data_IF_565956416664
#
_entry.id   IF_565956416664
#
_cell.length_a   1.000
_cell.length_b   1.000
_cell.length_c   1.000
_cell.angle_alpha   90.00
_cell.angle_beta   90.00
_cell.angle_gamma   90.00
#
_symmetry.space_group_name_H-M   'P 1'
#
loop_
_entity.id
_entity.type
_entity.pdbx_description
1 polymer ?
#
# COMPACT_ATOMS: atom_id res chain seq x y z
N UNK A 1 7.02 27.36 11.66
CA UNK A 1 7.31 25.85 11.16
C UNK A 1 8.45 25.40 11.04
N UNK A 2 8.49 24.59 11.52
CA UNK A 2 9.63 23.37 11.58
C UNK A 2 11.21 24.24 10.77
N UNK A 3 10.57 24.40 9.87
CA UNK A 3 11.50 24.60 8.41
C UNK A 3 12.15 25.98 8.87
N UNK A 4 11.89 27.05 9.03
CA UNK A 4 11.76 28.55 9.44
C UNK A 4 12.79 28.32 10.31
N UNK A 5 12.48 26.98 11.85
CA UNK A 5 13.16 27.01 13.03
C UNK A 5 14.54 26.55 12.77
N UNK A 6 14.79 25.32 11.95
CA UNK A 6 15.69 24.71 11.28
C UNK A 6 16.87 25.95 10.51
N UNK A 7 16.39 27.09 9.59
CA UNK A 7 16.65 27.96 9.01
C UNK A 7 17.66 28.99 9.65
N UNK A 8 17.09 29.04 11.23
CA UNK A 8 17.59 30.28 11.73
C UNK A 8 18.81 29.45 12.33
N UNK A 9 19.16 28.09 12.62
CA UNK A 9 20.36 27.70 12.75
C UNK A 9 21.28 27.77 11.52
N UNK A 10 21.70 28.86 10.43
CA UNK A 10 22.22 29.13 9.63
C UNK A 10 23.62 29.69 10.37
N UNK A 11 24.02 30.56 11.52
CA UNK A 11 25.28 30.68 12.21
C UNK A 11 26.05 30.14 12.81
N UNK A 12 24.98 28.86 12.61
CA UNK A 12 25.59 27.52 13.89
C UNK A 12 25.96 26.56 13.35
N UNK A 13 25.03 25.82 12.07
CA UNK A 13 25.07 24.35 11.52
C UNK A 13 25.35 24.86 10.24
N UNK A 14 26.63 23.87 9.45
CA UNK A 14 26.83 23.83 8.35
C UNK A 14 25.75 23.25 7.28
N UNK A 15 25.38 22.04 7.79
CA UNK A 15 24.86 20.47 6.90
C UNK A 15 23.77 20.33 8.09
N UNK A 16 22.45 19.88 7.23
CA UNK A 16 21.49 19.57 8.28
C UNK A 16 21.10 17.97 7.11
N UNK A 17 20.39 16.73 8.04
CA UNK A 17 20.48 15.88 7.56
C UNK A 17 19.26 15.06 8.16
N UNK A 18 18.23 14.80 7.42
CA UNK A 18 16.93 14.18 7.35
C UNK A 18 16.45 12.82 6.72
N UNK A 19 16.13 12.10 7.57
CA UNK A 19 15.52 10.47 7.00
C UNK A 19 13.90 11.43 7.12
N UNK A 20 13.48 11.08 5.89
CA UNK A 20 11.46 11.63 5.47
C UNK A 20 11.29 10.56 4.71
N UNK A 21 9.45 10.13 4.78
CA UNK A 21 9.01 9.63 3.85
C UNK A 21 9.45 9.79 2.18
N UNK A 22 9.78 8.89 1.52
CA UNK A 22 9.68 9.08 0.39
C UNK A 22 8.62 10.20 -0.57
N UNK A 23 7.47 10.35 -0.34
CA UNK A 23 6.61 11.07 -0.88
C UNK A 23 6.25 12.61 0.00
N UNK A 24 7.75 12.58 0.37
CA UNK A 24 7.61 14.02 1.39
C UNK A 24 7.96 15.32 0.56
N UNK A 25 7.26 16.38 0.90
CA UNK A 25 7.27 17.77 0.05
C UNK A 25 8.38 18.77 0.09
N UNK A 26 9.75 18.37 0.91
CA UNK A 26 10.23 19.38 1.28
C UNK A 26 11.02 20.13 0.36
N UNK A 27 11.50 19.26 -0.43
CA UNK A 27 12.36 19.47 -1.39
C UNK A 27 11.04 21.27 -2.53
N UNK A 28 10.21 21.11 -2.27
CA UNK A 28 9.02 21.99 -2.74
C UNK A 28 9.04 23.33 -1.94
N UNK A 29 9.69 23.49 -0.81
CA UNK A 29 9.47 24.49 0.12
C UNK A 29 10.96 25.65 -0.23
N UNK A 30 11.63 25.04 -0.84
CA UNK A 30 12.87 25.63 -1.56
C UNK A 30 13.17 26.35 -2.83
N UNK A 31 13.52 27.50 -2.89
CA UNK A 31 13.46 28.19 -4.35
C UNK A 31 14.83 27.31 -5.13
N UNK A 32 15.41 27.36 -4.38
CA UNK A 32 16.84 26.01 -5.18
C UNK A 32 17.23 24.65 -4.99
N UNK A 33 16.28 23.71 -4.29
CA UNK A 33 16.69 22.57 -3.88
C UNK A 33 18.07 21.99 -4.44
N UNK A 34 19.04 22.54 -4.43
CA UNK A 34 20.33 22.30 -4.74
C UNK A 34 21.40 21.01 -3.60
N UNK A 35 20.36 20.24 -3.23
CA UNK A 35 20.85 19.41 -2.24
C UNK A 35 20.82 18.00 -2.33
N UNK A 36 21.82 16.40 -1.91
CA UNK A 36 21.58 15.35 -2.18
C UNK A 36 20.33 14.74 -2.14
N UNK A 37 19.80 14.06 -2.38
CA UNK A 37 18.75 13.13 -1.62
C UNK A 37 18.81 11.47 -2.71
N UNK A 38 19.01 10.90 -1.33
CA UNK A 38 19.14 9.21 -1.39
C UNK A 38 17.83 8.74 -1.13
N UNK A 39 17.38 7.95 -2.13
CA UNK A 39 16.27 6.65 -1.61
C UNK A 39 17.05 5.33 -1.19
N UNK A 40 17.03 4.70 -0.38
CA UNK A 40 17.24 3.84 0.66
C UNK A 40 15.61 2.65 0.88
N UNK A 41 15.82 1.46 0.07
CA UNK A 41 14.68 0.84 0.75
C UNK A 41 15.32 -0.24 2.34
N UNK A 42 14.29 0.43 3.02
CA UNK A 42 14.62 0.02 3.90
C UNK A 42 14.35 -1.31 4.72
N UNK A 43 13.06 -1.63 4.86
CA UNK A 43 12.16 -2.75 5.43
C UNK A 43 11.11 -3.28 4.73
N UNK A 44 11.40 -4.52 4.79
CA UNK A 44 10.19 -5.12 4.16
C UNK A 44 9.13 -5.98 5.07
N UNK A 45 8.22 -6.14 4.49
CA UNK A 45 6.87 -6.45 5.08
C UNK A 45 6.99 -8.11 4.53
N UNK A 46 5.57 -8.68 5.85
CA UNK A 46 4.62 -10.14 5.07
C UNK A 46 3.54 -9.93 5.58
N UNK A 47 2.70 -10.80 5.36
CA UNK A 47 0.86 -10.38 6.14
C UNK A 47 1.01 -12.36 6.00
N UNK A 48 1.35 -12.23 7.71
CA UNK A 48 1.27 -13.43 8.32
C UNK A 48 0.10 -14.28 8.27
N UNK A 49 -0.95 -13.56 8.45
CA UNK A 49 -2.75 -13.84 8.52
C UNK A 49 -3.46 -12.90 7.93
N UNK A 50 -3.71 -13.66 6.18
CA UNK A 50 -4.56 -12.54 6.14
C UNK A 50 -5.63 -12.42 6.33
N UNK A 51 -7.13 -13.23 6.79
CA UNK A 51 -8.52 -13.26 7.49
C UNK A 51 -8.49 -11.42 8.53
N UNK A 52 -6.83 -11.99 9.90
CA UNK A 52 -6.91 -10.96 10.51
C UNK A 52 -6.34 -9.85 10.19
N UNK A 53 -5.21 -9.83 9.23
CA UNK A 53 -4.61 -8.20 8.56
C UNK A 53 -5.82 -7.67 7.95
N UNK A 54 -6.85 -8.47 6.97
CA UNK A 54 -7.82 -7.85 6.53
C UNK A 54 -9.21 -7.07 7.22
N UNK A 55 -9.48 -8.01 8.53
CA UNK A 55 -10.44 -7.50 9.55
C UNK A 55 -9.86 -6.54 9.92
N UNK A 56 -8.90 -5.97 10.13
CA UNK A 56 -7.77 -5.08 11.09
C UNK A 56 -7.70 -3.96 9.68
N UNK A 57 -8.02 -3.71 8.75
CA UNK A 57 -6.70 -2.98 7.19
C UNK A 57 -8.17 -1.69 7.31
N UNK A 58 -8.12 -0.37 7.29
CA UNK A 58 -9.42 0.54 7.15
C UNK A 58 -8.91 1.02 5.56
N UNK A 59 -10.33 0.19 4.79
CA UNK A 59 -10.32 0.96 4.06
C UNK A 59 -10.78 1.77 3.53
N UNK A 60 -10.88 2.70 2.41
CA UNK A 60 -11.17 4.19 2.01
C UNK A 60 -13.10 3.72 1.88
N UNK A 61 -13.76 4.91 2.17
CA UNK A 61 -15.51 4.48 2.22
C UNK A 61 -15.78 5.06 0.28
N UNK A 62 -16.18 4.46 -0.57
CA UNK A 62 -16.63 4.63 -1.64
C UNK A 62 -17.91 4.50 -2.07
N UNK A 63 -18.69 5.23 -3.04
CA UNK A 63 -20.28 5.41 -2.73
C UNK A 63 -20.81 4.54 -3.20
N UNK A 64 -20.03 3.52 -4.34
CA UNK A 64 -20.79 2.28 -5.07
C UNK A 64 -19.86 1.13 -4.68
N UNK A 65 -20.33 0.12 -3.90
CA UNK A 65 -19.45 -0.73 -3.59
C UNK A 65 -19.91 -1.48 -4.10
N UNK A 66 -18.91 -2.69 -4.92
CA UNK A 66 -19.72 -3.51 -5.61
C UNK A 66 -18.26 -4.54 -4.42
N UNK A 67 -18.60 -6.01 -4.35
CA UNK A 67 -18.25 -6.65 -3.77
C UNK A 67 -16.90 -7.44 -4.31
N UNK A 68 -15.67 -7.11 -3.85
CA UNK A 68 -14.34 -7.38 -4.62
C UNK A 68 -13.95 -8.61 -4.09
N UNK A 69 -13.20 -9.44 -4.99
CA UNK A 69 -12.79 -11.18 -4.30
C UNK A 69 -11.34 -10.96 -4.79
N UNK A 70 -10.92 -11.18 -4.12
CA UNK A 70 -8.83 -11.74 -3.71
C UNK A 70 -9.06 -13.22 -3.21
N UNK A 71 -8.13 -13.57 -4.59
CA UNK A 71 -7.81 -14.71 -4.67
C UNK A 71 -6.47 -14.67 -4.73
N UNK A 72 -6.15 -15.28 -3.74
CA UNK A 72 -4.27 -15.59 -2.99
C UNK A 72 -3.36 -16.57 -2.79
N UNK A 73 -2.37 -16.32 -3.59
CA UNK A 73 -1.46 -17.51 -3.67
C UNK A 73 -0.56 -16.97 -2.23
N UNK A 74 -0.04 -18.16 -1.66
CA UNK A 74 0.83 -17.93 -0.90
C UNK A 74 1.71 -19.99 -0.23
N UNK A 75 2.91 -19.88 -1.23
CA UNK A 75 3.55 -21.04 -0.93
C UNK A 75 3.95 -21.46 0.29
N UNK A 76 3.98 -20.11 1.10
CA UNK A 76 5.07 -20.53 2.86
C UNK A 76 3.96 -20.72 3.64
N UNK A 77 2.62 -19.94 3.73
CA UNK A 77 1.90 -20.20 4.65
C UNK A 77 0.34 -20.71 4.11
N UNK A 78 -0.15 -22.08 3.62
CA UNK A 78 -0.87 -23.02 3.36
C UNK A 78 -2.51 -22.42 3.99
N UNK A 79 -2.37 -21.62 4.65
CA UNK A 79 -3.56 -21.15 5.78
C UNK A 79 -4.23 -19.97 4.96
N UNK A 80 -3.02 -18.88 4.61
CA UNK A 80 -3.16 -17.76 4.01
C UNK A 80 -3.65 -18.07 2.31
N UNK A 81 -4.36 -19.28 1.49
CA UNK A 81 -4.32 -20.23 0.24
C UNK A 81 -5.42 -19.91 0.15
N UNK A 82 -6.48 -18.78 -0.88
CA UNK A 82 -7.39 -19.21 -0.60
C UNK A 82 -8.12 -17.53 -1.29
N UNK A 83 -9.93 -17.76 -1.36
CA UNK A 83 -10.66 -16.51 -1.55
C UNK A 83 -10.79 -15.40 -0.68
N UNK A 84 -10.84 -14.42 -0.59
CA UNK A 84 -10.75 -13.64 0.46
C UNK A 84 -11.77 -12.51 -0.21
N UNK A 85 -13.17 -12.23 0.48
CA UNK A 85 -14.15 -11.16 -0.44
C UNK A 85 -14.00 -10.13 0.34
N UNK A 86 -14.11 -8.42 0.34
CA UNK A 86 -14.21 -7.94 0.92
C UNK A 86 -15.75 -7.38 0.52
N UNK A 87 -16.91 -6.92 0.95
CA UNK A 87 -17.98 -6.76 1.02
C UNK A 87 -18.66 -5.02 1.03
N UNK A 88 -19.60 -4.70 1.14
CA UNK A 88 -19.98 -3.43 0.32
C UNK A 88 -19.97 -2.45 1.52
N UNK A 89 -19.95 -3.23 2.71
CA UNK A 89 -20.11 -2.64 4.13
C UNK A 89 -18.45 -2.44 4.38
N UNK A 90 -17.43 -3.37 3.99
CA UNK A 90 -16.05 -3.08 4.33
C UNK A 90 -16.11 -4.67 5.31
N UNK A 91 -16.91 -5.51 5.64
CA UNK A 91 -16.69 -6.58 6.12
C UNK A 91 -15.49 -7.65 5.54
N UNK A 92 -15.01 -8.63 5.96
CA UNK A 92 -14.05 -9.31 5.12
C UNK A 92 -14.61 -10.62 5.58
N UNK A 93 -15.24 -11.92 4.25
CA UNK A 93 -15.30 -12.83 4.47
C UNK A 93 -14.58 -13.63 3.48
N UNK A 94 -14.28 -15.07 4.24
CA UNK A 94 -13.64 -16.13 3.71
C UNK A 94 -14.83 -16.73 2.69
N UNK A 95 -14.23 -17.19 1.23
CA UNK A 95 -15.18 -17.37 0.22
C UNK A 95 -14.94 -18.68 -0.14
N UNK A 96 -15.81 -19.46 -0.52
CA UNK A 96 -15.39 -20.98 -0.91
C UNK A 96 -15.13 -20.87 -2.16
N UNK A 97 -14.60 -22.05 -3.13
CA UNK A 97 -14.13 -21.89 -4.46
C UNK A 97 -15.39 -21.95 -5.46
N UNK A 98 -16.64 -21.90 -4.71
CA UNK A 98 -18.34 -22.57 -5.53
C UNK A 98 -18.70 -21.17 -5.81
N UNK A 99 -18.04 -20.21 -4.93
CA UNK A 99 -18.63 -18.81 -4.82
C UNK A 99 -17.90 -17.87 -5.49
N UNK A 100 -17.21 -18.17 -5.29
CA UNK A 100 -16.02 -17.35 -6.72
C UNK A 100 -16.90 -15.96 -8.57
N UNK A 101 -17.14 -15.89 -7.93
CA UNK A 101 -17.21 -14.93 -8.96
C UNK A 101 -16.09 -14.43 -9.69
N UNK A 102 -15.03 -14.71 -10.61
CA UNK A 102 -14.31 -14.51 -11.80
C UNK A 102 -13.93 -13.19 -12.61
N UNK A 103 -15.30 -12.40 -12.73
CA UNK A 103 -15.62 -11.42 -13.01
C UNK A 103 -15.18 -10.16 -12.20
N UNK A 104 -15.62 -10.59 -11.20
CA UNK A 104 -14.78 -9.48 -9.81
C UNK A 104 -13.78 -9.85 -8.69
N UNK A 105 -12.86 -10.46 -9.38
CA UNK A 105 -11.69 -11.66 -8.74
C UNK A 105 -10.47 -10.93 -8.84
N UNK A 106 -9.61 -10.60 -8.22
CA UNK A 106 -8.12 -10.13 -8.45
C UNK A 106 -6.95 -11.44 -8.10
N UNK A 107 -6.66 -11.60 -8.63
CA UNK A 107 -5.82 -12.35 -8.88
C UNK A 107 -4.16 -11.85 -8.14
N UNK A 108 -3.22 -12.41 -6.75
CA UNK A 108 -2.38 -12.10 -6.25
C UNK A 108 -1.75 -13.05 -5.95
N UNK A 109 -0.22 -12.99 -5.55
CA UNK A 109 0.51 -13.63 -4.93
C UNK A 109 0.47 -12.99 -3.31
N UNK A 110 0.52 -13.44 -1.96
CA UNK A 110 0.87 -12.78 -0.55
C UNK A 110 2.37 -11.43 -0.96
N UNK A 111 2.81 -11.36 -1.87
CA UNK A 111 3.49 -9.97 -1.57
C UNK A 111 3.21 -8.85 -2.71
N UNK A 112 2.38 -9.24 -3.45
CA UNK A 112 1.54 -8.32 -4.30
C UNK A 112 0.41 -7.77 -3.38
N UNK A 113 -0.08 -9.09 -2.65
CA UNK A 113 -1.43 -8.71 -1.25
C UNK A 113 -0.66 -7.48 -0.38
N UNK A 114 0.52 -7.78 0.27
CA UNK A 114 1.30 -7.05 0.67
C UNK A 114 2.19 -5.40 0.27
N UNK A 115 2.09 -5.54 -0.57
CA UNK A 115 2.62 -4.03 -1.70
C UNK A 115 1.10 -3.38 -1.96
N UNK A 116 0.57 -4.00 -2.12
CA UNK A 116 -0.82 -3.15 -2.60
C UNK A 116 -1.41 -2.86 -1.01
N UNK A 117 -1.72 -3.36 0.20
CA UNK A 117 -2.73 -2.96 1.06
C UNK A 117 -1.42 -2.13 1.75
N UNK A 118 -0.18 -2.20 2.05
CA UNK A 118 0.91 -1.24 2.25
C UNK A 118 0.89 -0.05 1.86
N UNK A 119 0.42 0.24 1.02
CA UNK A 119 0.24 1.55 -0.36
C UNK A 119 1.40 1.68 -1.21
N UNK A 120 2.61 0.21 -0.96
CA UNK A 120 3.74 0.56 -1.43
C UNK A 120 4.00 0.60 -3.07
N UNK A 121 3.03 -0.25 -3.68
CA UNK A 121 2.85 -1.04 -5.28
C UNK A 121 1.15 -0.55 -4.92
N UNK A 122 1.06 0.71 -5.85
CA UNK A 122 -0.72 0.25 -5.88
C UNK A 122 -1.00 -0.80 -7.13
N UNK A 123 -2.11 -1.25 -6.68
CA UNK A 123 -3.14 -2.36 -8.03
C UNK A 123 -2.86 -1.96 -8.89
N UNK A 124 -3.71 -0.47 -10.09
CA UNK A 124 -3.19 -0.53 -11.16
C UNK A 124 -1.69 -0.52 -12.16
N UNK A 125 -0.81 -0.34 -11.06
CA UNK A 125 0.73 -0.44 -11.35
C UNK A 125 0.70 -1.54 -11.54
N UNK A 126 0.50 -2.40 -9.98
CA UNK A 126 0.94 -3.98 -10.31
C UNK A 126 0.73 -4.79 -12.05
N UNK A 127 -0.89 -4.39 -11.90
CA UNK A 127 -1.66 -5.06 -13.09
C UNK A 127 -0.83 -4.88 -14.39
N UNK A 128 -0.54 -3.22 -14.38
CA UNK A 128 0.54 -3.00 -15.65
C UNK A 128 1.47 -3.51 -16.15
N UNK A 129 1.97 -4.10 -14.63
CA UNK A 129 3.23 -4.80 -14.72
C UNK A 129 2.99 -6.52 -14.82
N UNK A 130 1.87 -6.70 -15.18
CA UNK A 130 1.26 -8.06 -15.29
C UNK A 130 1.79 -8.87 -13.82
N UNK A 131 1.92 -8.25 -12.78
CA UNK A 131 2.22 -9.00 -11.46
C UNK A 131 0.55 -9.42 -11.11
N UNK A 132 -0.25 -8.92 -11.39
CA UNK A 132 -1.34 -9.16 -10.57
C UNK A 132 -2.65 -9.56 -12.20
N UNK A 133 -3.63 -10.22 -12.19
CA UNK A 133 -4.62 -10.70 -12.75
C UNK A 133 -6.28 -9.98 -12.30
N UNK A 134 -7.20 -9.65 -13.40
CA UNK A 134 -8.32 -9.47 -12.66
C UNK A 134 -9.15 -8.70 -13.89
N UNK A 135 -10.11 -7.96 -14.06
CA UNK A 135 -10.56 -6.86 -15.06
C UNK A 135 -10.22 -5.76 -14.45
N UNK A 136 -9.89 -4.89 -15.43
CA UNK A 136 -9.72 -3.90 -15.15
C UNK A 136 -10.43 -2.96 -14.50
N UNK A 137 -11.80 -2.67 -14.54
CA UNK A 137 -12.21 -2.01 -13.62
C UNK A 137 -12.61 -2.84 -12.17
N UNK A 138 -12.33 -3.82 -11.75
CA UNK A 138 -12.40 -4.67 -10.55
C UNK A 138 -11.23 -3.84 -9.84
N UNK A 139 -9.77 -3.85 -10.50
CA UNK A 139 -8.51 -3.19 -10.35
C UNK A 139 -8.90 -2.22 -9.92
N UNK A 140 -9.12 -1.13 -10.74
CA UNK A 140 -10.14 0.12 -10.38
C UNK A 140 -10.72 0.50 -9.42
N UNK A 141 -11.37 -0.21 -8.82
CA UNK A 141 -12.27 -0.21 -7.64
C UNK A 141 -11.33 -0.37 -6.31
N UNK A 142 -10.67 -1.27 -6.77
CA UNK A 142 -9.48 -1.82 -5.62
C UNK A 142 -8.52 -0.92 -5.39
N UNK A 143 -8.40 -0.10 -6.50
CA UNK A 143 -7.16 0.95 -6.12
C UNK A 143 -8.10 2.07 -5.32
N UNK A 144 -9.05 2.52 -5.17
CA UNK A 144 -9.72 3.64 -4.96
C UNK A 144 -10.13 2.93 -3.28
N UNK A 145 -10.10 2.16 -3.22
CA UNK A 145 -10.83 0.91 -1.92
C UNK A 145 -9.38 1.10 -0.85
N UNK A 146 -8.22 1.22 -1.52
CA UNK A 146 -7.06 0.83 -1.19
C UNK A 146 -6.65 2.69 -0.32
N UNK A 147 -5.96 2.92 0.41
CA UNK A 147 -5.54 4.14 1.31
C UNK A 147 -4.40 4.79 0.38
N UNK A 148 -4.52 5.77 -0.04
CA UNK A 148 -3.54 6.16 -0.96
C UNK A 148 -2.62 7.33 0.10
N UNK A 149 -1.64 6.32 0.91
CA UNK A 149 -0.82 7.17 1.93
C UNK A 149 0.68 6.33 2.09
N UNK A 150 1.68 6.86 1.63
CA UNK A 150 2.85 5.73 1.55
C UNK A 150 3.51 5.36 2.75
N UNK A 151 3.65 4.20 3.18
CA UNK A 151 4.22 3.57 4.43
C UNK A 151 5.46 3.98 4.86
N UNK A 152 5.65 4.77 5.66
CA UNK A 152 6.85 5.32 6.42
C UNK A 152 6.95 4.84 7.69
N UNK A 153 8.51 4.43 8.19
CA UNK A 153 8.78 3.53 9.05
C UNK A 153 10.17 4.26 9.69
N UNK A 154 10.14 5.04 10.52
CA UNK A 154 11.40 6.36 10.79
C UNK A 154 12.33 5.80 11.78
N UNK A 155 11.75 4.37 12.88
CA UNK A 155 12.66 3.59 13.55
C UNK A 155 13.39 2.54 13.32
N UNK A 156 14.49 2.03 13.87
CA UNK A 156 15.22 1.10 13.65
C UNK A 156 15.66 0.13 14.61
N UNK A 157 15.37 -1.40 14.36
CA UNK A 157 15.36 -2.08 15.64
C UNK A 157 16.30 -3.83 14.60
#
# INVERSE_FOLDING_TARGET
MLMQFIQNHDSMVDKVKMKVPDEDFIPHLFDEPRFEQKINQYFMARIVNIQEFLNNTSFREVDSYHPITLIVEDDFIPQNQGAYRIQGDGQIVSVNENEIDTKNAVFCNIQQLTQMLLSYKRPIELERLSLIKGNHNTIGQLEKLIPEKQTYLPDFF
#
